data_IF_581257061431
#
_entry.id   IF_581257061431
#
_cell.length_a   1.000
_cell.length_b   1.000
_cell.length_c   1.000
_cell.angle_alpha   90.00
_cell.angle_beta   90.00
_cell.angle_gamma   90.00
#
_symmetry.space_group_name_H-M   'P 1'
#
loop_
_entity.id
_entity.type
_entity.pdbx_description
1 polymer ?
#
# COMPACT_ATOMS: atom_id res chain seq x y z
N UNK A 1 -7.81 -14.13 -10.49
CA UNK A 1 -6.84 -14.28 -8.88
C UNK A 1 -7.10 -13.67 -8.30
N UNK A 2 -6.79 -14.07 -7.07
CA UNK A 2 -7.52 -14.08 -6.15
C UNK A 2 -6.29 -13.73 -5.07
N UNK A 3 -6.61 -12.53 -3.79
CA UNK A 3 -5.81 -12.29 -2.91
C UNK A 3 -5.32 -13.21 -2.01
N UNK A 4 -3.89 -13.81 -1.71
CA UNK A 4 -3.44 -14.51 -0.85
C UNK A 4 -2.76 -13.95 0.15
N UNK A 5 -2.66 -14.59 1.10
CA UNK A 5 -2.31 -14.82 2.93
C UNK A 5 -0.33 -14.95 2.15
N UNK A 6 0.80 -14.27 2.28
CA UNK A 6 1.78 -14.81 2.51
C UNK A 6 2.65 -14.69 3.92
N UNK A 7 3.35 -15.39 4.92
CA UNK A 7 4.16 -15.46 6.01
C UNK A 7 5.56 -14.91 5.31
N UNK A 8 6.40 -14.15 5.71
CA UNK A 8 7.47 -13.66 5.01
C UNK A 8 7.98 -13.40 6.72
N UNK A 9 9.22 -14.11 6.67
CA UNK A 9 9.98 -13.73 8.30
C UNK A 9 9.11 -13.16 9.67
N UNK A 10 7.97 -14.14 9.46
CA UNK A 10 7.15 -14.13 10.64
C UNK A 10 6.16 -12.89 10.50
N UNK A 11 5.87 -12.43 9.45
CA UNK A 11 4.94 -10.72 9.05
C UNK A 11 3.91 -11.62 8.01
N UNK A 12 2.45 -11.34 8.60
CA UNK A 12 1.86 -12.24 7.36
C UNK A 12 1.03 -10.81 6.27
N UNK A 13 1.28 -11.65 5.48
CA UNK A 13 1.04 -10.07 4.97
C UNK A 13 0.01 -10.82 3.39
N UNK A 14 -0.89 -9.85 3.36
CA UNK A 14 -1.89 -10.01 2.25
C UNK A 14 -1.59 -9.34 1.33
N UNK A 15 -1.48 -10.20 0.04
CA UNK A 15 -0.96 -9.80 -1.32
C UNK A 15 -2.02 -9.62 -2.22
N UNK A 16 -2.49 -8.40 -2.40
CA UNK A 16 -3.92 -8.02 -3.56
C UNK A 16 -3.34 -8.57 -4.49
N UNK A 17 -4.30 -9.12 -5.05
CA UNK A 17 -4.37 -9.02 -6.73
C UNK A 17 -4.21 -7.79 -7.61
N UNK A 18 -4.09 -7.94 -8.24
CA UNK A 18 -3.74 -6.78 -9.31
C UNK A 18 -5.01 -6.48 -10.36
N UNK A 19 -6.03 -7.55 -10.56
CA UNK A 19 -6.94 -7.08 -10.81
C UNK A 19 -7.93 -7.01 -9.53
N UNK A 20 -9.30 -6.35 -10.13
CA UNK A 20 -10.50 -6.18 -9.38
C UNK A 20 -10.58 -4.28 -8.95
N UNK A 21 -11.15 -4.00 -8.33
CA UNK A 21 -11.55 -2.81 -7.86
C UNK A 21 -10.11 -2.12 -6.97
N UNK A 22 -9.94 -0.68 -7.88
CA UNK A 22 -9.63 0.42 -7.31
C UNK A 22 -9.76 1.08 -6.27
N UNK A 23 -8.73 1.38 -5.09
CA UNK A 23 -8.89 1.64 -3.83
C UNK A 23 -8.74 3.80 -4.30
N UNK A 24 -10.10 3.94 -4.51
CA UNK A 24 -10.26 5.62 -4.87
C UNK A 24 -10.47 6.41 -4.37
N UNK A 25 -11.58 5.96 -2.90
CA UNK A 25 -12.01 6.67 -2.21
C UNK A 25 -12.18 6.03 -0.78
N UNK A 26 -12.64 6.63 0.49
CA UNK A 26 -12.26 5.73 1.81
C UNK A 26 -13.02 4.53 1.95
N UNK A 27 -14.23 4.80 1.42
CA UNK A 27 -15.11 3.17 1.20
C UNK A 27 -14.42 2.21 0.83
N UNK A 28 -13.79 2.42 -0.01
CA UNK A 28 -12.42 1.02 -0.59
C UNK A 28 -11.33 0.96 0.14
N UNK A 29 -11.08 1.98 1.18
CA UNK A 29 -10.04 1.23 2.32
C UNK A 29 -10.39 0.25 3.11
N UNK A 30 -11.79 0.59 3.88
CA UNK A 30 -12.42 -0.10 4.73
C UNK A 30 -12.05 -1.64 3.92
N UNK A 31 -12.89 -1.76 2.54
CA UNK A 31 -12.78 -3.36 1.99
C UNK A 31 -11.44 -4.02 2.52
N UNK A 32 -10.33 -3.21 2.12
CA UNK A 32 -8.99 -3.72 2.42
C UNK A 32 -8.62 -3.91 4.09
N UNK A 33 -8.86 -3.40 4.33
CA UNK A 33 -8.97 -3.10 5.89
C UNK A 33 -9.49 -4.58 6.47
N UNK A 34 -10.75 -4.73 6.22
CA UNK A 34 -11.99 -5.31 6.39
C UNK A 34 -10.66 -7.20 6.38
N UNK A 35 -10.66 -7.09 4.63
CA UNK A 35 -10.13 -8.52 4.72
C UNK A 35 -8.96 -8.78 5.46
N UNK A 36 -8.00 -7.72 5.66
CA UNK A 36 -7.09 -8.12 6.17
C UNK A 36 -7.05 -7.98 7.74
N UNK A 37 -7.97 -7.85 8.67
CA UNK A 37 -8.83 -8.28 9.44
C UNK A 37 -9.45 -9.08 9.61
N UNK A 38 -10.06 -9.83 8.32
CA UNK A 38 -10.94 -11.11 8.47
C UNK A 38 -9.58 -12.38 7.90
N UNK A 39 -8.19 -12.29 7.57
CA UNK A 39 -6.68 -13.24 7.05
C UNK A 39 -6.25 -12.85 8.51
N UNK A 40 -6.41 -12.26 9.26
CA UNK A 40 -5.68 -12.08 10.88
C UNK A 40 -4.08 -11.42 9.88
N UNK A 41 -4.17 -10.68 9.01
CA UNK A 41 -2.77 -10.41 8.09
C UNK A 41 -2.22 -8.98 8.91
N UNK A 42 -1.36 -8.52 9.43
CA UNK A 42 -0.78 -7.33 9.82
C UNK A 42 -0.25 -6.38 8.66
N UNK A 43 0.40 -6.59 7.87
CA UNK A 43 0.80 -5.74 6.47
C UNK A 43 -0.17 -6.06 5.57
N UNK A 44 -0.36 -5.43 4.70
CA UNK A 44 -1.79 -5.79 3.18
C UNK A 44 -0.36 -4.61 1.70
N UNK A 45 0.25 -5.79 1.13
CA UNK A 45 0.58 -4.97 0.23
C UNK A 45 -0.38 -5.02 -0.96
N UNK A 46 -0.36 -3.53 -1.90
CA UNK A 46 -1.42 -3.36 -2.82
C UNK A 46 -0.45 -2.71 -3.79
N UNK A 47 -0.71 -4.10 -4.74
CA UNK A 47 -0.15 -3.28 -6.33
C UNK A 47 -0.47 -1.88 -6.34
N UNK A 48 0.44 -1.25 -7.15
CA UNK A 48 -0.05 0.22 -8.01
C UNK A 48 -1.24 0.04 -9.05
N UNK A 49 -1.49 -0.80 -9.56
CA UNK A 49 -2.33 -1.58 -10.37
C UNK A 49 -3.89 -1.25 -9.86
N UNK A 50 -3.95 -1.34 -8.54
CA UNK A 50 -5.28 -1.68 -7.86
C UNK A 50 -5.07 -0.05 -6.66
N UNK A 51 -4.51 1.33 -7.24
CA UNK A 51 -4.72 2.20 -6.78
C UNK A 51 -5.20 3.26 -7.94
N UNK A 52 -6.27 3.94 -7.73
CA UNK A 52 -6.52 5.22 -8.25
C UNK A 52 -5.09 5.97 -8.62
N UNK A 53 -5.53 6.68 -9.60
CA UNK A 53 -4.82 7.76 -9.87
C UNK A 53 -4.34 9.06 -8.54
N UNK A 54 -5.49 9.42 -8.33
CA UNK A 54 -5.68 10.27 -7.07
C UNK A 54 -4.55 9.83 -5.89
N UNK A 55 -4.43 8.46 -5.60
CA UNK A 55 -3.27 8.83 -4.49
C UNK A 55 -2.41 9.01 -4.37
N UNK A 56 -1.46 8.73 -5.77
CA UNK A 56 -0.48 9.24 -6.43
C UNK A 56 -0.81 11.00 -6.61
N UNK A 57 -1.44 11.85 -6.48
CA UNK A 57 -1.73 13.09 -6.27
C UNK A 57 -1.78 13.95 -4.87
N UNK A 58 -0.71 14.02 -4.39
CA UNK A 58 -0.76 14.46 -2.75
C UNK A 58 -1.97 15.34 -2.67
N UNK A 59 -2.08 16.09 -3.44
CA UNK A 59 -2.96 17.17 -3.28
C UNK A 59 -5.07 16.74 -3.43
N UNK A 60 -4.67 15.53 -3.51
CA UNK A 60 -6.78 14.85 -3.06
C UNK A 60 -6.59 14.51 -1.49
N UNK A 61 -5.74 14.48 -1.23
CA UNK A 61 -5.64 13.81 0.53
C UNK A 61 -5.88 12.43 0.49
N UNK A 62 -6.02 11.62 -0.75
CA UNK A 62 -6.30 10.16 -0.53
C UNK A 62 -5.12 9.24 -0.07
N UNK A 63 -4.14 9.58 -0.49
CA UNK A 63 -3.17 8.95 0.43
C UNK A 63 -2.51 9.27 1.53
N UNK A 64 -3.15 10.64 1.83
CA UNK A 64 -3.14 11.02 3.77
C UNK A 64 -4.36 10.04 4.16
N UNK A 65 -4.95 9.75 3.18
CA UNK A 65 -6.11 9.30 3.78
C UNK A 65 -6.24 7.65 4.26
N UNK A 66 -5.67 7.12 3.24
CA UNK A 66 -5.24 5.29 3.78
C UNK A 66 -4.20 5.16 4.62
N UNK A 67 -3.04 5.70 4.36
CA UNK A 67 -2.12 5.87 5.47
C UNK A 67 -2.67 6.13 6.74
N UNK A 68 -3.28 7.20 7.36
CA UNK A 68 -3.99 7.33 8.30
C UNK A 68 -4.79 6.36 8.88
N UNK A 69 -5.93 5.59 8.10
CA UNK A 69 -6.41 4.59 8.44
C UNK A 69 -5.73 3.33 8.99
N UNK A 70 -4.48 3.08 8.07
CA UNK A 70 -4.01 2.01 7.98
C UNK A 70 -3.11 2.01 9.50
N UNK A 71 -2.47 3.11 9.62
CA UNK A 71 -2.05 3.73 11.11
C UNK A 71 -3.22 3.46 12.38
N UNK A 72 -4.05 3.60 11.95
CA UNK A 72 -5.36 3.73 13.36
C UNK A 72 -5.63 2.65 13.61
N UNK A 73 -5.44 1.14 12.41
CA UNK A 73 -6.01 -0.11 12.87
C UNK A 73 -5.12 -0.63 12.46
N UNK A 74 -3.51 -0.13 13.17
CA UNK A 74 -2.30 -1.05 13.29
C UNK A 74 -2.15 -1.73 12.17
N UNK A 75 -2.35 -1.71 11.06
CA UNK A 75 -1.87 -2.36 9.54
C UNK A 75 -0.49 -1.34 9.01
N UNK A 76 0.05 -2.39 8.48
CA UNK A 76 1.22 -1.64 7.52
C UNK A 76 0.95 -1.71 6.24
N UNK A 77 1.39 -0.96 5.33
CA UNK A 77 0.77 -0.86 4.19
C UNK A 77 1.98 -0.92 3.31
N UNK A 78 2.15 -1.59 2.04
CA UNK A 78 3.59 -2.06 1.50
C UNK A 78 3.02 -1.82 -0.63
N UNK A 79 2.90 -0.48 -1.00
CA UNK A 79 2.57 -0.36 -2.30
C UNK A 79 4.10 -0.75 -3.35
N UNK A 80 3.00 -1.60 -3.76
CA UNK A 80 4.17 -2.75 -5.17
C UNK A 80 4.12 -2.13 -6.25
N UNK A 81 5.26 -1.78 -7.17
CA UNK A 81 4.98 -1.07 -8.42
C UNK A 81 6.15 -0.19 -8.53
N UNK A 82 6.12 -0.02 -10.42
CA UNK A 82 6.80 1.13 -10.94
C UNK A 82 6.04 2.63 -10.68
N UNK A 83 6.74 3.36 -9.67
CA UNK A 83 6.10 4.71 -9.67
C UNK A 83 6.36 5.85 -9.90
N UNK A 84 7.76 5.42 -11.12
CA UNK A 84 8.94 6.14 -11.42
C UNK A 84 8.73 8.03 -12.02
N UNK A 85 7.35 7.23 -12.71
CA UNK A 85 6.51 8.49 -13.83
C UNK A 85 5.76 9.65 -12.49
N UNK A 86 5.28 9.17 -11.80
CA UNK A 86 4.46 10.13 -10.60
C UNK A 86 5.64 10.65 -9.71
N UNK A 87 6.96 9.93 -9.85
CA UNK A 87 7.70 10.50 -8.40
C UNK A 87 8.19 11.91 -9.67
N UNK A 88 8.81 11.48 -11.10
CA UNK A 88 9.41 12.38 -12.07
C UNK A 88 8.34 13.84 -12.25
N UNK A 89 7.04 13.54 -11.97
CA UNK A 89 6.06 14.67 -11.81
C UNK A 89 6.21 15.76 -10.62
N UNK A 90 6.64 15.27 -9.69
CA UNK A 90 6.05 15.93 -8.00
C UNK A 90 6.89 15.27 -7.12
N UNK A 91 7.95 16.48 -7.19
CA UNK A 91 8.88 16.71 -6.08
C UNK A 91 8.03 16.14 -4.61
N UNK A 92 6.80 16.70 -4.42
CA UNK A 92 5.75 16.08 -2.86
C UNK A 92 6.22 15.18 -2.95
N UNK A 93 5.23 13.90 -3.83
CA UNK A 93 5.86 12.62 -3.71
C UNK A 93 6.58 11.98 -3.77
N UNK A 94 7.48 12.33 -4.47
CA UNK A 94 8.99 11.94 -4.12
C UNK A 94 8.64 11.87 -2.49
N UNK A 95 9.31 12.99 -1.94
CA UNK A 95 9.91 13.36 -0.89
C UNK A 95 8.69 12.22 0.30
N UNK A 96 7.45 12.47 0.12
CA UNK A 96 6.42 11.93 0.78
C UNK A 96 6.75 10.41 0.37
N UNK A 97 7.50 9.15 -0.57
CA UNK A 97 7.63 8.43 -0.64
C UNK A 97 8.83 7.57 0.11
N UNK A 98 9.94 8.66 0.29
CA UNK A 98 11.40 8.99 0.83
C UNK A 98 10.99 8.65 2.31
N UNK A 99 10.60 9.53 2.46
CA UNK A 99 10.14 9.48 4.25
C UNK A 99 9.74 8.29 4.69
N UNK A 100 8.39 8.53 3.83
CA UNK A 100 7.70 6.58 4.14
C UNK A 100 8.51 5.24 4.70
N UNK A 101 9.42 5.44 3.32
CA UNK A 101 10.45 4.28 3.24
C UNK A 101 11.41 4.33 4.31
N UNK A 102 11.59 5.17 5.20
CA UNK A 102 12.19 5.59 6.15
C UNK A 102 11.83 4.85 7.28
N UNK A 103 10.38 4.50 7.55
CA UNK A 103 9.60 4.43 8.71
C UNK A 103 9.37 3.03 8.31
N UNK A 104 8.41 2.70 9.10
CA UNK A 104 8.06 1.64 9.50
C UNK A 104 6.37 1.26 8.83
N UNK A 105 5.63 1.73 8.84
CA UNK A 105 3.76 1.82 8.76
C UNK A 105 3.73 2.13 7.15
N UNK A 106 4.67 2.76 6.30
CA UNK A 106 4.25 2.46 4.85
C UNK A 106 5.40 2.37 4.17
N UNK A 107 5.54 1.49 3.14
CA UNK A 107 5.98 1.21 2.37
C UNK A 107 5.99 1.24 0.48
N UNK A 108 7.26 1.63 0.07
CA UNK A 108 6.84 1.56 -1.28
C UNK A 108 8.21 0.99 -1.97
N UNK A 109 7.74 0.02 -2.73
CA UNK A 109 8.79 -1.34 -3.51
C UNK A 109 8.35 -1.60 -4.38
N UNK A 110 9.37 -2.13 -5.56
CA UNK A 110 9.04 -1.85 -6.64
C UNK A 110 7.95 -3.15 -6.88
N UNK A 111 8.74 -4.41 -6.38
CA UNK A 111 7.93 -5.65 -6.48
C UNK A 111 8.02 -6.53 -5.11
N UNK A 112 7.64 -7.72 -4.78
CA UNK A 112 7.34 -8.37 -3.45
C UNK A 112 8.31 -8.80 -3.51
N UNK A 113 9.49 -8.93 -4.64
CA UNK A 113 11.19 -9.47 -4.05
C UNK A 113 11.40 -8.67 -3.49
N UNK A 114 11.31 -7.36 -3.44
CA UNK A 114 11.94 -6.14 -3.12
C UNK A 114 11.25 -6.09 -1.51
N UNK A 115 9.94 -6.19 -1.45
CA UNK A 115 9.21 -6.42 -0.51
C UNK A 115 10.20 -7.50 0.80
N UNK A 116 9.37 -8.33 0.17
CA UNK A 116 10.74 -9.42 0.71
C UNK A 116 12.14 -9.59 1.68
N UNK A 117 12.78 -8.67 0.96
CA UNK A 117 14.20 -8.71 1.49
C UNK A 117 14.24 -7.40 2.27
N UNK A 118 13.09 -6.69 2.28
CA UNK A 118 13.15 -5.59 3.60
C UNK A 118 13.01 -6.48 4.69
N UNK A 119 11.85 -6.90 4.95
CA UNK A 119 11.26 -7.80 5.91
C UNK A 119 12.21 -8.93 6.70
#
# INVERSE_FOLDING_TARGET
>A
MNDRVEEIRGVRVLVCAEEGEKLAGEGDINDFLGKAWELEATMVAIPVARLADDFFRLRTRLAGAVVQKFVNYRLRLAVLGDISAWIAESDALRDFVREANRGRDIWFAADLAELRSRL
#
